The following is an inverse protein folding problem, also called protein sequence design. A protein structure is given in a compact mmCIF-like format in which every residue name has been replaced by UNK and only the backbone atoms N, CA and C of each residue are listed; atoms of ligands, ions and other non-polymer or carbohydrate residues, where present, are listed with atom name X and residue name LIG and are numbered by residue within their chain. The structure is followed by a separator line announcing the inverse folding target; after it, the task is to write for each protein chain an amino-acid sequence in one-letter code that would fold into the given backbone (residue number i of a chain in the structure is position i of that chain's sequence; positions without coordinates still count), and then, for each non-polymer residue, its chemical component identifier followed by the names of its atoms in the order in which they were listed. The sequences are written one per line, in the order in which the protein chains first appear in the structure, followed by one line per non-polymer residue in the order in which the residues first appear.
data_IF_496684532165
#
_entry.id   IF_496684532165
#
_cell.length_a   1.000
_cell.length_b   1.000
_cell.length_c   1.000
_cell.angle_alpha   90.00
_cell.angle_beta   90.00
_cell.angle_gamma   90.00
#
_symmetry.space_group_name_H-M   'P 1'
#
loop_
_entity.id
_entity.type
_entity.pdbx_description
1 polymer ?
#
# COMPACT_ATOMS: atom_id res chain seq x y z
N UNK A 1 14.67 2.56 38.23
CA UNK A 1 14.44 1.29 37.09
C UNK A 1 15.55 1.20 36.04
N UNK A 2 16.93 1.93 36.42
CA UNK A 2 18.17 1.47 35.78
C UNK A 2 18.74 0.64 35.94
N UNK A 3 18.58 -0.58 36.18
CA UNK A 3 18.89 -1.94 36.78
C UNK A 3 18.69 -3.03 35.73
N UNK A 4 17.24 -2.88 35.11
CA UNK A 4 17.56 -3.90 34.16
C UNK A 4 18.13 -4.05 32.67
N UNK A 5 18.61 -3.03 32.24
CA UNK A 5 19.44 -2.68 31.14
C UNK A 5 21.00 -3.50 30.88
N UNK A 6 21.37 -3.31 32.35
CA UNK A 6 22.69 -4.09 32.73
C UNK A 6 22.30 -5.62 32.67
N UNK A 7 21.23 -6.54 32.85
CA UNK A 7 21.25 -7.21 33.26
C UNK A 7 21.25 -8.27 32.06
N UNK A 8 20.28 -7.70 30.53
CA UNK A 8 20.64 -8.34 29.48
C UNK A 8 21.63 -8.43 28.51
N UNK A 9 22.70 -7.41 28.77
CA UNK A 9 24.19 -7.80 28.43
C UNK A 9 24.92 -8.28 28.94
N UNK A 10 24.76 -9.25 30.20
CA UNK A 10 25.50 -10.04 30.77
C UNK A 10 25.24 -11.39 30.74
N UNK A 11 23.71 -11.50 29.92
CA UNK A 11 23.11 -12.69 29.51
C UNK A 11 23.68 -13.41 28.14
N UNK A 12 23.52 -12.62 27.16
CA UNK A 12 24.16 -12.81 25.90
C UNK A 12 25.87 -13.34 25.83
N UNK A 13 26.52 -12.66 27.04
CA UNK A 13 27.81 -13.87 27.24
C UNK A 13 27.84 -15.43 27.33
N UNK A 14 26.54 -15.51 27.68
CA UNK A 14 26.60 -16.97 28.59
C UNK A 14 25.90 -18.15 27.84
N UNK A 15 25.27 -17.59 26.75
CA UNK A 15 24.45 -18.49 25.29
C UNK A 15 25.64 -18.06 24.15
N UNK A 16 26.27 -19.33 23.68
CA UNK A 16 27.01 -18.76 22.37
C UNK A 16 25.86 -18.78 21.10
N UNK A 17 24.41 -18.02 21.38
CA UNK A 17 24.33 -17.70 20.49
C UNK A 17 24.69 -16.10 19.74
N UNK A 18 24.90 -16.50 18.29
CA UNK A 18 25.38 -14.85 17.80
C UNK A 18 23.95 -14.20 18.20
N UNK A 19 24.38 -12.95 17.96
CA UNK A 19 23.52 -12.08 17.95
C UNK A 19 22.80 -12.13 16.54
N UNK A 20 21.73 -12.41 16.92
CA UNK A 20 20.56 -12.07 15.84
C UNK A 20 20.94 -10.55 15.00
N UNK A 21 21.83 -11.01 13.93
CA UNK A 21 22.42 -9.80 12.95
C UNK A 21 21.37 -8.50 13.33
N UNK A 22 21.56 -7.28 13.58
CA UNK A 22 20.87 -6.44 13.49
C UNK A 22 20.61 -6.08 12.22
N UNK A 23 19.77 -5.35 12.08
CA UNK A 23 19.44 -4.58 10.88
C UNK A 23 20.20 -3.82 9.85
N UNK A 24 20.52 -4.05 9.57
CA UNK A 24 21.71 -2.91 8.27
C UNK A 24 21.07 -2.11 7.57
N UNK A 25 21.22 -0.76 8.45
CA UNK A 25 20.71 0.55 8.02
C UNK A 25 22.03 1.42 6.98
N UNK A 26 21.41 1.56 6.18
CA UNK A 26 22.68 1.99 4.98
C UNK A 26 21.48 3.93 4.36
N UNK A 27 22.30 4.72 4.90
CA UNK A 27 22.29 6.03 4.02
C UNK A 27 22.42 6.70 3.27
N UNK A 28 23.29 5.65 2.48
CA UNK A 28 23.46 6.18 0.85
C UNK A 28 23.58 5.19 -0.11
N UNK A 29 23.54 5.58 -1.37
CA UNK A 29 23.42 4.67 -2.37
C UNK A 29 24.82 3.44 -2.42
N UNK A 30 25.30 4.33 -1.98
CA UNK A 30 26.81 3.71 -2.47
C UNK A 30 26.82 2.63 -1.55
N UNK A 31 26.47 3.05 -0.01
CA UNK A 31 26.33 1.04 0.64
C UNK A 31 25.14 0.63 0.20
N UNK A 32 23.80 0.35 -0.19
CA UNK A 32 23.00 -0.19 -0.43
C UNK A 32 23.64 -1.06 -1.66
N UNK A 33 24.00 0.06 -2.45
CA UNK A 33 24.67 -0.96 -3.61
C UNK A 33 25.71 -1.93 -3.35
N UNK A 34 26.36 -1.30 -2.35
CA UNK A 34 27.38 -2.58 -1.81
C UNK A 34 26.91 -3.98 -0.93
N UNK A 35 25.89 -3.81 -0.79
CA UNK A 35 25.19 -4.67 0.38
C UNK A 35 24.20 -5.40 -0.98
N UNK A 36 24.05 -5.01 -1.98
CA UNK A 36 22.99 -5.51 -3.39
C UNK A 36 24.13 -6.02 -3.49
N UNK A 37 25.55 -5.75 -3.94
CA UNK A 37 26.51 -7.08 -4.32
C UNK A 37 26.97 -7.90 -3.73
N UNK A 38 26.99 -7.70 -2.37
CA UNK A 38 27.30 -9.18 -1.43
C UNK A 38 26.15 -10.03 -1.80
N UNK A 39 24.79 -9.29 -1.84
CA UNK A 39 23.59 -10.38 -1.77
C UNK A 39 23.76 -11.54 -3.43
N UNK A 40 24.11 -10.28 -4.31
CA UNK A 40 24.66 -10.95 -6.00
C UNK A 40 25.55 -12.06 -5.47
N UNK A 41 26.46 -11.81 -5.03
CA UNK A 41 27.63 -12.93 -4.19
C UNK A 41 27.76 -13.98 -4.05
N UNK A 42 26.87 -13.82 -2.66
CA UNK A 42 26.23 -14.85 -1.89
C UNK A 42 24.63 -15.55 -2.49
N UNK A 43 24.49 -15.07 -4.29
CA UNK A 43 23.25 -15.72 -5.08
C UNK A 43 21.79 -15.39 -4.58
N UNK A 44 21.94 -14.65 -3.51
CA UNK A 44 20.68 -14.28 -3.09
C UNK A 44 19.72 -13.82 -3.47
N UNK A 45 18.37 -14.20 -3.43
CA UNK A 45 17.14 -13.44 -4.55
C UNK A 45 16.99 -12.21 -3.83
N UNK A 46 16.17 -11.33 -3.85
CA UNK A 46 16.56 -9.69 -3.44
C UNK A 46 15.07 -9.15 -3.28
N UNK A 47 14.24 -9.32 -2.39
CA UNK A 47 13.16 -8.65 -2.66
C UNK A 47 12.77 -7.06 -2.06
N UNK A 48 12.76 -6.31 -2.61
CA UNK A 48 12.04 -4.90 -2.33
C UNK A 48 10.98 -4.41 -1.60
N UNK A 49 10.67 -3.80 -0.82
CA UNK A 49 9.41 -3.67 -0.11
C UNK A 49 9.83 -1.84 0.04
N UNK A 50 9.38 -1.16 -1.11
CA UNK A 50 9.19 0.56 -0.98
C UNK A 50 8.14 0.64 0.15
N UNK A 51 8.78 1.70 1.38
CA UNK A 51 7.98 2.64 1.81
C UNK A 51 8.07 4.06 2.11
N UNK A 52 7.38 4.83 2.91
CA UNK A 52 7.65 6.37 3.46
C UNK A 52 8.14 6.04 4.92
N UNK A 53 8.36 4.97 5.70
CA UNK A 53 8.26 4.73 6.68
C UNK A 53 7.47 5.30 7.93
N UNK A 54 7.33 5.16 8.98
CA UNK A 54 6.06 5.51 10.13
C UNK A 54 5.13 3.86 9.67
N UNK A 55 5.83 2.72 10.14
CA UNK A 55 5.67 1.25 9.90
C UNK A 55 4.67 0.88 10.30
N UNK A 56 3.90 -0.03 10.38
CA UNK A 56 2.82 -0.99 10.76
C UNK A 56 2.76 -1.66 9.89
N UNK A 57 1.53 -3.13 10.50
CA UNK A 57 1.79 -4.20 10.70
C UNK A 57 1.32 -4.58 8.59
N UNK A 58 0.90 -3.54 8.29
CA UNK A 58 0.47 -3.58 6.85
C UNK A 58 2.03 -3.85 5.96
N UNK A 59 3.29 -3.22 6.77
CA UNK A 59 4.27 -2.97 6.01
C UNK A 59 5.13 -4.00 6.38
N UNK A 60 4.90 -4.80 7.84
CA UNK A 60 5.77 -5.96 7.93
C UNK A 60 5.04 -6.94 7.23
N UNK A 61 3.80 -6.81 6.97
CA UNK A 61 3.27 -8.26 6.49
C UNK A 61 3.77 -7.49 4.83
N UNK A 62 4.04 -7.03 4.37
CA UNK A 62 4.95 -7.52 2.88
C UNK A 62 6.23 -7.63 3.21
N UNK A 63 6.80 -7.59 4.07
CA UNK A 63 8.32 -8.34 4.61
C UNK A 63 8.09 -9.62 4.93
N UNK A 64 7.48 -10.26 5.49
CA UNK A 64 6.57 -11.26 5.93
C UNK A 64 6.68 -11.99 3.87
N UNK A 65 5.72 -11.44 3.67
CA UNK A 65 5.48 -11.61 1.86
C UNK A 65 6.49 -12.06 1.03
N UNK A 66 7.95 -11.04 1.03
CA UNK A 66 8.62 -11.05 0.45
C UNK A 66 9.60 -12.40 0.38
N UNK A 67 9.67 -12.44 2.39
CA UNK A 67 10.35 -14.06 2.51
C UNK A 67 9.68 -15.13 2.49
N UNK A 68 8.48 -14.94 2.25
CA UNK A 68 7.49 -16.62 1.87
C UNK A 68 7.64 -16.84 0.19
N UNK A 69 7.87 -15.36 -0.40
CA UNK A 69 8.07 -15.64 -1.93
C UNK A 69 9.18 -15.84 -2.30
N UNK A 70 10.51 -16.52 -1.69
CA UNK A 70 11.55 -17.23 -1.31
C UNK A 70 12.37 -16.01 -1.84
N UNK A 71 12.31 -14.95 -1.32
CA UNK A 71 13.59 -14.05 -1.54
C UNK A 71 14.76 -14.12 -0.26
N UNK A 72 16.09 -14.89 -0.29
CA UNK A 72 17.08 -15.03 0.67
C UNK A 72 17.38 -13.19 1.42
N UNK A 73 17.01 -12.63 0.71
CA UNK A 73 17.42 -10.65 1.13
C UNK A 73 16.64 -9.87 1.03
N UNK A 74 15.98 -9.00 1.78
CA UNK A 74 15.14 -8.09 1.64
C UNK A 74 15.56 -6.82 1.98
N UNK A 75 15.16 -5.83 1.31
CA UNK A 75 15.72 -4.09 1.52
C UNK A 75 13.89 -3.46 1.42
N UNK A 76 13.70 -2.63 2.99
CA UNK A 76 12.72 -1.94 3.25
C UNK A 76 13.33 -0.89 2.67
N UNK A 77 12.51 0.06 1.82
CA UNK A 77 13.48 1.45 1.53
C UNK A 77 12.33 2.36 2.78
N UNK A 78 12.85 3.47 3.71
CA UNK A 78 12.68 4.60 4.42
C UNK A 78 12.60 5.86 3.77
N UNK A 79 11.68 6.42 2.61
CA UNK A 79 12.42 7.42 2.37
C UNK A 79 10.71 8.29 1.86
N UNK A 80 10.58 9.53 2.71
CA UNK A 80 9.29 10.34 2.64
C UNK A 80 9.62 11.42 1.68
N UNK A 81 9.16 11.02 -0.10
CA UNK A 81 9.39 11.31 -1.59
C UNK A 81 9.02 12.84 -1.67
N UNK A 82 9.32 13.73 -1.70
CA UNK A 82 9.14 14.98 -1.68
C UNK A 82 8.25 15.13 -3.33
N UNK A 83 8.82 14.66 -3.88
CA UNK A 83 8.19 14.59 -5.44
C UNK A 83 6.63 14.05 -5.34
N UNK A 84 6.34 13.57 -4.64
CA UNK A 84 4.76 12.77 -4.61
C UNK A 84 3.85 13.57 -3.32
N UNK A 85 4.54 14.89 -3.16
CA UNK A 85 3.67 15.73 -2.25
C UNK A 85 3.62 17.16 -2.54
N UNK A 86 2.33 17.66 -2.34
CA UNK A 86 1.30 19.34 -3.20
C UNK A 86 2.20 20.15 -1.82
N UNK A 87 1.97 21.43 -2.06
CA UNK A 87 2.38 22.69 -1.02
C UNK A 87 1.23 22.50 0.14
N UNK A 88 0.45 22.18 -0.69
CA UNK A 88 -0.46 21.74 0.48
C UNK A 88 -1.38 20.47 1.67
N UNK A 89 -0.34 19.66 1.44
CA UNK A 89 -0.48 18.83 1.87
C UNK A 89 0.69 18.04 2.55
N UNK A 90 0.48 16.94 3.36
CA UNK A 90 1.24 16.71 4.59
C UNK A 90 2.44 16.34 4.77
N UNK A 91 3.43 16.99 3.89
CA UNK A 91 4.81 16.55 3.46
C UNK A 91 5.56 16.84 5.33
N UNK A 92 5.57 18.05 5.45
CA UNK A 92 6.36 18.47 6.75
C UNK A 92 5.62 17.54 8.04
N UNK A 93 4.39 17.65 8.39
CA UNK A 93 3.67 16.73 8.95
C UNK A 93 3.88 14.93 9.08
N UNK A 94 4.40 14.70 8.07
CA UNK A 94 4.61 13.34 7.91
C UNK A 94 5.22 12.83 8.66
N UNK A 95 4.59 11.31 9.57
CA UNK A 95 5.61 11.02 11.12
C UNK A 95 7.12 10.34 10.18
N UNK A 96 8.22 10.81 10.94
CA UNK A 96 9.31 10.26 10.21
C UNK A 96 10.20 9.42 11.53
N UNK A 97 9.62 8.07 12.00
CA UNK A 97 9.55 7.67 13.21
C UNK A 97 11.24 6.63 12.92
N UNK A 98 12.40 6.55 12.25
CA UNK A 98 13.02 6.09 11.88
C UNK A 98 13.79 4.60 12.81
N UNK A 99 14.20 4.90 14.27
CA UNK A 99 14.45 4.55 14.87
C UNK A 99 13.22 3.01 15.38
N UNK A 100 11.76 3.67 15.51
CA UNK A 100 11.14 2.74 15.91
C UNK A 100 10.78 2.24 14.71
N UNK A 101 11.07 2.25 13.50
CA UNK A 101 10.79 1.34 12.17
C UNK A 101 11.94 0.20 12.46
N UNK A 102 13.03 0.76 12.64
CA UNK A 102 14.13 -0.55 12.84
C UNK A 102 13.82 -1.30 13.83
N UNK A 103 13.50 -1.09 14.93
CA UNK A 103 12.91 -2.15 16.35
C UNK A 103 11.73 -2.82 15.55
N UNK A 104 10.64 -2.27 14.61
CA UNK A 104 10.09 -3.14 14.32
C UNK A 104 10.44 -3.98 13.37
N UNK A 105 10.95 -3.87 12.70
CA UNK A 105 11.97 -4.65 12.04
C UNK A 105 12.88 -5.67 11.87
N UNK A 106 13.82 -5.12 12.92
CA UNK A 106 14.22 -6.19 14.14
C UNK A 106 13.57 -6.89 14.50
N UNK A 107 11.91 -6.93 14.79
CA UNK A 107 11.50 -7.83 15.48
C UNK A 107 10.85 -9.03 14.70
N UNK A 108 10.94 -8.90 12.77
CA UNK A 108 10.20 -9.97 12.29
C UNK A 108 11.08 -11.25 12.26
N UNK A 109 10.60 -12.12 12.51
CA UNK A 109 10.73 -13.43 12.00
C UNK A 109 11.41 -13.83 10.42
N UNK A 110 12.63 -14.48 10.46
CA UNK A 110 12.95 -15.13 8.85
C UNK A 110 13.77 -16.12 9.29
N UNK A 111 14.38 -16.72 8.20
CA UNK A 111 15.43 -18.14 8.25
C UNK A 111 16.20 -17.13 8.72
N UNK A 112 17.51 -17.68 9.77
CA UNK A 112 18.33 -16.95 10.61
C UNK A 112 19.68 -16.70 9.15
N UNK A 113 19.67 -17.73 7.77
CA UNK A 113 20.34 -17.45 6.70
C UNK A 113 19.79 -15.94 5.74
N UNK A 114 18.60 -15.82 6.28
CA UNK A 114 18.15 -14.57 5.16
C UNK A 114 18.74 -13.37 6.02
N UNK A 115 19.01 -12.47 5.10
CA UNK A 115 19.17 -10.68 5.49
C UNK A 115 18.06 -9.94 5.40
N UNK A 116 18.31 -8.95 6.32
CA UNK A 116 16.93 -7.74 6.13
C UNK A 116 18.34 -6.55 6.42
N UNK A 117 17.81 -5.40 5.49
CA UNK A 117 18.67 -4.18 5.14
C UNK A 117 17.29 -3.34 5.38
N UNK A 118 17.88 -1.80 5.81
CA UNK A 118 17.03 -0.33 5.32
C UNK A 118 17.74 0.42 4.38
N UNK A 119 17.20 0.86 3.45
CA UNK A 119 17.84 2.25 2.75
C UNK A 119 17.12 3.12 3.13
N UNK A 120 17.52 3.73 3.86
CA UNK A 120 16.96 5.88 4.57
C UNK A 120 17.95 6.46 4.11
N UNK A 121 18.06 6.95 2.86
CA UNK A 121 18.41 7.75 2.85
C UNK A 121 18.38 9.17 3.04
N UNK A 122 19.09 10.30 2.84
CA UNK A 122 18.57 11.43 3.10
C UNK A 122 17.88 12.41 1.93
N UNK A 123 17.36 13.22 1.80
CA UNK A 123 16.74 14.00 0.28
C UNK A 123 17.91 14.46 -0.42
N UNK A 124 19.16 15.05 -0.11
CA UNK A 124 19.98 14.89 -0.71
C UNK A 124 21.13 14.16 -1.29
N UNK A 125 20.91 12.86 -0.82
CA UNK A 125 21.55 12.00 -1.52
C UNK A 125 20.02 11.06 -2.88
N UNK A 126 19.41 11.68 -2.59
CA UNK A 126 18.77 11.14 -3.82
C UNK A 126 18.39 12.32 -4.80
N UNK A 127 18.57 13.53 -4.34
CA UNK A 127 17.99 14.59 -4.72
C UNK A 127 19.51 15.19 -4.83
N UNK A 128 20.11 15.13 -5.51
CA UNK A 128 21.61 16.00 -5.00
C UNK A 128 21.64 17.01 -5.52
N UNK A 129 21.18 17.63 -6.86
CA UNK A 129 20.79 18.88 -7.07
C UNK A 129 19.37 19.69 -6.65
N UNK A 130 19.14 19.31 -5.85
CA UNK A 130 17.62 19.81 -5.23
C UNK A 130 16.80 18.61 -5.95
N UNK A 131 15.50 19.01 -5.43
CA UNK A 131 14.10 18.58 -5.52
C UNK A 131 13.60 18.60 -6.96
N UNK A 132 13.51 20.30 -7.28
CA UNK A 132 12.95 21.16 -8.39
C UNK A 132 13.87 20.64 -9.45
N UNK A 133 15.35 20.48 -9.86
CA UNK A 133 15.79 20.18 -10.41
C UNK A 133 16.19 18.99 -11.14
N UNK A 134 15.73 18.40 -10.37
CA UNK A 134 15.59 16.51 -10.57
C UNK A 134 14.50 16.76 -11.39
N UNK A 135 13.29 17.00 -10.80
CA UNK A 135 11.72 16.80 -11.56
C UNK A 135 12.01 17.84 -13.11
N UNK A 136 12.44 18.62 -12.94
CA UNK A 136 13.16 18.92 -14.20
C UNK A 136 13.77 18.24 -15.11
N UNK A 137 14.83 18.21 -14.64
CA UNK A 137 15.52 17.05 -15.81
C UNK A 137 15.11 15.84 -15.93
N UNK A 138 14.44 15.21 -15.14
CA UNK A 138 13.84 13.54 -15.53
C UNK A 138 12.59 13.34 -14.77
N UNK A 139 11.64 13.32 -15.07
CA UNK A 139 10.15 12.55 -14.81
C UNK A 139 9.96 11.26 -15.39
N UNK A 140 9.11 10.31 -14.66
CA UNK A 140 8.66 9.48 -15.41
C UNK A 140 7.03 10.40 -15.48
N UNK A 141 6.60 10.65 -16.24
CA UNK A 141 5.39 10.88 -16.27
C UNK A 141 4.28 9.76 -17.16
N UNK A 142 3.37 9.25 -16.32
CA UNK A 142 2.45 8.01 -17.12
C UNK A 142 1.75 8.92 -18.25
N UNK A 143 0.95 7.94 -19.37
CA UNK A 143 0.34 9.08 -20.30
C UNK A 143 -1.04 8.88 -19.44
N UNK A 144 -1.93 9.66 -19.09
CA UNK A 144 -3.23 9.77 -18.85
C UNK A 144 -3.82 8.34 -20.05
N UNK A 145 -4.12 7.26 -18.98
CA UNK A 145 -4.81 5.97 -19.32
C UNK A 145 -6.31 6.30 -18.95
N UNK A 146 -7.26 6.21 -19.24
CA UNK A 146 -8.61 5.69 -18.44
C UNK A 146 -8.39 4.54 -17.97
N UNK A 147 -8.78 4.39 -16.96
CA UNK A 147 -9.51 5.47 -15.73
C UNK A 147 -8.19 5.51 -14.98
N UNK A 148 -7.44 6.39 -15.26
CA UNK A 148 -6.59 7.49 -14.39
C UNK A 148 -7.50 8.46 -14.05
N UNK A 149 -8.18 7.68 -12.91
CA UNK A 149 -8.68 8.82 -12.28
C UNK A 149 -8.70 9.89 -11.08
N UNK A 150 -9.60 10.80 -10.77
CA UNK A 150 -10.23 12.37 -9.95
C UNK A 150 -8.32 12.49 -9.24
N UNK A 151 -8.04 11.51 -8.35
CA UNK A 151 -7.16 11.64 -7.94
C UNK A 151 -5.52 12.55 -8.68
N UNK A 152 -5.59 11.77 -9.75
CA UNK A 152 -4.69 12.63 -11.07
C UNK A 152 -5.22 13.80 -11.22
N UNK A 153 -6.15 14.41 -10.67
CA UNK A 153 -6.79 15.87 -10.99
C UNK A 153 -6.22 16.44 -10.22
N UNK A 154 -6.91 15.62 -8.80
CA UNK A 154 -6.39 16.64 -7.26
C UNK A 154 -5.37 16.65 -7.36
N UNK A 155 -4.44 15.84 -7.52
CA UNK A 155 -2.84 15.92 -7.31
C UNK A 155 -2.12 15.63 -8.86
N UNK A 156 -2.09 16.25 -9.27
CA UNK A 156 -1.52 16.07 -10.26
C UNK A 156 -0.12 15.74 -10.48
N UNK A 157 0.74 15.84 -9.36
CA UNK A 157 2.56 16.06 -9.51
C UNK A 157 2.43 13.88 -8.68
N UNK A 158 1.04 13.34 -8.35
CA UNK A 158 1.37 12.63 -7.18
C UNK A 158 1.94 11.24 -8.32
N UNK A 159 1.34 10.81 -9.33
CA UNK A 159 1.74 9.40 -10.05
C UNK A 159 3.13 9.58 -10.55
N UNK A 160 3.04 10.67 -11.19
CA UNK A 160 4.82 10.46 -11.64
C UNK A 160 5.88 11.19 -10.47
N UNK A 161 5.15 11.63 -9.24
CA UNK A 161 6.29 11.52 -8.61
C UNK A 161 6.27 10.15 -7.94
N UNK A 162 5.50 9.09 -7.61
CA UNK A 162 5.37 7.78 -7.29
C UNK A 162 6.29 6.91 -8.45
N UNK A 163 5.88 7.30 -9.93
CA UNK A 163 6.48 6.44 -10.59
C UNK A 163 8.02 6.83 -11.00
N UNK A 164 8.60 7.92 -10.47
CA UNK A 164 9.89 8.08 -10.72
C UNK A 164 10.65 7.72 -9.72
N UNK A 165 10.51 7.92 -8.37
CA UNK A 165 10.84 7.49 -7.26
C UNK A 165 10.83 5.76 -7.67
N UNK A 166 9.81 5.53 -7.76
CA UNK A 166 10.19 4.03 -7.85
C UNK A 166 10.88 3.01 -8.74
N UNK A 167 10.83 4.02 -9.66
CA UNK A 167 11.51 3.61 -10.93
C UNK A 167 13.28 3.76 -10.28
N UNK A 168 13.32 5.10 -9.76
CA UNK A 168 14.45 5.28 -8.68
C UNK A 168 15.56 3.91 -8.14
N UNK A 169 14.32 3.66 -7.33
CA UNK A 169 14.57 2.61 -6.25
C UNK A 169 15.11 1.41 -6.65
N UNK A 170 14.03 0.80 -7.96
CA UNK A 170 14.65 -0.11 -8.72
C UNK A 170 16.20 -0.23 -9.02
N UNK A 171 16.42 1.00 -10.00
CA UNK A 171 17.67 1.35 -10.26
C UNK A 171 18.66 1.55 -9.25
N UNK A 172 18.22 1.75 -8.34
CA UNK A 172 19.49 1.72 -6.69
C UNK A 172 19.53 0.36 -6.49
N UNK A 173 18.82 0.04 -5.84
CA UNK A 173 18.63 -1.20 -5.13
C UNK A 173 18.52 -2.67 -6.03
N UNK A 174 18.32 -2.57 -7.40
CA UNK A 174 18.34 -3.84 -8.61
C UNK A 174 17.63 -5.13 -7.46
N UNK A 175 16.59 -4.90 -7.40
CA UNK A 175 15.75 -6.09 -6.82
C UNK A 175 15.11 -7.25 -7.36
N UNK A 176 15.01 -8.49 -7.55
CA UNK A 176 14.52 -9.47 -8.39
C UNK A 176 13.08 -9.39 -7.86
N UNK A 177 12.69 -9.21 -6.72
CA UNK A 177 11.44 -9.10 -6.31
C UNK A 177 10.59 -7.28 -5.64
N UNK A 178 9.54 -7.06 -6.42
CA UNK A 178 8.90 -5.54 -5.22
C UNK A 178 7.87 -5.93 -4.87
N UNK A 179 7.76 -5.90 -3.54
CA UNK A 179 6.38 -5.71 -3.10
C UNK A 179 5.56 -4.55 -2.63
N UNK A 180 4.30 -4.33 -3.12
CA UNK A 180 2.97 -3.66 -2.70
C UNK A 180 1.78 -3.90 -2.38
N UNK A 181 1.31 -3.31 -0.69
CA UNK A 181 0.44 -3.33 -0.63
C UNK A 181 -1.04 -2.82 -1.88
N UNK A 182 -1.95 -3.75 -1.98
CA UNK A 182 -2.99 -3.67 -2.52
C UNK A 182 -4.18 -2.09 -1.89
N UNK A 183 -4.04 -2.01 -0.92
CA UNK A 183 -4.68 -0.75 -0.27
C UNK A 183 -4.90 0.56 -1.54
N UNK A 184 -3.45 0.76 -2.22
CA UNK A 184 -3.07 1.73 -3.17
C UNK A 184 -3.19 1.28 -4.48
N UNK A 185 -4.33 0.78 -4.54
CA UNK A 185 -4.33 -0.09 -6.12
C UNK A 185 -4.38 0.75 -7.65
N UNK A 186 -4.40 1.74 -7.30
CA UNK A 186 -3.73 2.46 -8.87
C UNK A 186 -2.44 2.85 -8.50
N UNK A 187 -1.67 2.85 -7.57
CA UNK A 187 -0.57 2.99 -7.42
C UNK A 187 0.52 1.75 -8.07
N UNK A 188 -0.68 0.54 -7.48
CA UNK A 188 0.25 -0.87 -8.23
C UNK A 188 0.04 -0.42 -9.76
N UNK A 189 -1.02 -0.41 -9.97
CA UNK A 189 -1.12 -0.82 -11.48
C UNK A 189 -0.05 0.33 -12.33
N UNK A 190 -0.41 2.07 -11.72
CA UNK A 190 0.96 2.32 -12.26
C UNK A 190 1.97 1.90 -12.07
N UNK A 191 2.82 1.07 -11.40
CA UNK A 191 4.09 0.25 -11.14
C UNK A 191 4.28 -0.41 -12.07
N UNK A 192 3.01 -1.25 -12.28
CA UNK A 192 2.65 -2.51 -12.72
C UNK A 192 3.00 -2.28 -14.62
N UNK A 193 1.89 -1.25 -14.84
CA UNK A 193 2.71 -0.67 -15.88
C UNK A 193 3.54 0.16 -16.59
N UNK A 194 4.44 0.62 -15.51
CA UNK A 194 5.92 1.66 -15.55
C UNK A 194 6.73 0.20 -15.83
N UNK A 195 6.67 -0.75 -14.83
CA UNK A 195 7.80 -1.58 -15.28
C UNK A 195 7.53 -2.28 -16.04
N UNK A 196 6.69 -2.96 -17.02
CA UNK A 196 5.83 -3.70 -18.06
C UNK A 196 6.55 -2.43 -19.63
N UNK A 197 6.14 -1.48 -19.15
CA UNK A 197 6.29 -0.60 -20.17
C UNK A 197 7.91 0.02 -20.52
N UNK A 198 8.96 -0.17 -19.67
CA UNK A 198 9.97 0.02 -19.58
C UNK A 198 10.96 -0.77 -19.96
N UNK A 199 10.59 -2.03 -19.70
CA UNK A 199 10.80 -3.60 -19.21
C UNK A 199 11.76 -3.56 -17.94
N UNK A 200 11.72 -2.90 -17.08
CA UNK A 200 11.77 -3.30 -15.68
C UNK A 200 11.80 -4.13 -15.26
N UNK A 201 13.41 -5.23 -15.10
CA UNK A 201 13.12 -6.29 -14.77
C UNK A 201 13.04 -6.67 -13.90
N UNK A 202 11.93 -6.79 -13.05
CA UNK A 202 11.66 -6.88 -11.30
C UNK A 202 9.63 -7.60 -11.25
N UNK A 203 9.90 -8.68 -10.88
CA UNK A 203 8.64 -9.29 -10.79
C UNK A 203 8.13 -8.27 -9.32
N UNK A 204 6.66 -8.30 -9.70
CA UNK A 204 5.83 -7.05 -8.92
C UNK A 204 4.97 -8.23 -8.10
N UNK A 205 4.75 -8.33 -6.68
CA UNK A 205 4.10 -8.81 -5.99
C UNK A 205 3.23 -7.93 -5.49
N UNK A 206 1.57 -7.80 -5.81
CA UNK A 206 0.84 -7.13 -5.47
C UNK A 206 -0.44 -7.86 -4.27
N UNK A 207 0.05 -7.55 -3.09
CA UNK A 207 -0.54 -8.17 -1.71
C UNK A 207 -1.57 -7.73 -0.94
N UNK A 208 -2.18 -8.58 -0.43
CA UNK A 208 -3.75 -7.70 0.07
C UNK A 208 -3.78 -6.95 0.68
N UNK A 209 -4.90 -6.08 1.04
CA UNK A 209 -4.86 -4.52 2.25
C UNK A 209 -4.90 -5.28 3.89
N UNK A 210 -3.55 -5.29 4.62
CA UNK A 210 -3.92 -5.24 5.91
C UNK A 210 -4.78 -4.30 6.34
N UNK A 211 -5.68 -4.84 7.37
CA UNK A 211 -6.44 -4.11 8.50
C UNK A 211 -6.27 -4.42 9.67
N UNK A 212 -6.46 -3.32 10.44
CA UNK A 212 -7.07 -3.59 11.83
C UNK A 212 -8.00 -4.35 12.09
N UNK A 213 -7.78 -4.85 13.75
CA UNK A 213 -8.72 -5.70 14.09
C UNK A 213 -10.10 -5.39 13.95
N UNK A 214 -10.62 -4.52 13.58
CA UNK A 214 -11.91 -3.63 13.30
C UNK A 214 -12.53 -3.70 12.09
N UNK A 215 -11.09 -3.89 10.90
CA UNK A 215 -11.75 -3.93 9.71
C UNK A 215 -10.77 -2.39 8.75
N UNK A 216 -10.39 -1.42 9.61
CA UNK A 216 -9.96 -0.32 8.86
C UNK A 216 -8.67 -0.84 8.17
N UNK A 217 -8.51 -0.24 6.84
CA UNK A 217 -7.16 -0.63 6.11
C UNK A 217 -6.07 0.42 7.03
N UNK A 218 -4.70 -0.43 7.38
CA UNK A 218 -3.97 0.23 8.29
C UNK A 218 -3.09 0.96 7.55
N UNK A 219 -2.19 2.18 7.64
CA UNK A 219 -1.82 3.16 7.34
C UNK A 219 -1.20 3.94 8.54
N UNK A 220 0.14 4.74 7.92
CA UNK A 220 0.74 5.29 9.31
C UNK A 220 -0.22 7.01 9.08
N UNK A 221 -1.25 7.62 8.75
CA UNK A 221 -2.08 8.23 8.90
C UNK A 221 -2.87 8.56 9.58
N UNK A 222 -2.96 6.77 10.08
CA UNK A 222 -4.43 6.52 11.14
C UNK A 222 -4.11 7.27 12.79
N UNK A 223 -2.87 7.78 13.07
CA UNK A 223 -2.47 8.62 13.78
C UNK A 223 -3.24 9.83 13.62
N UNK A 224 -3.55 10.76 12.54
CA UNK A 224 -4.10 11.68 12.14
C UNK A 224 -5.59 11.97 12.58
N UNK A 225 -6.21 10.67 13.16
CA UNK A 225 -7.99 10.31 12.96
C UNK A 225 -7.78 10.49 14.18
N UNK A 226 -8.65 11.40 14.70
CA UNK A 226 -9.24 11.98 15.97
C UNK A 226 -10.11 10.83 16.63
N UNK A 227 -10.19 10.38 17.80
CA UNK A 227 -10.97 9.64 18.70
C UNK A 227 -12.70 9.65 17.89
N UNK A 228 -13.28 10.94 17.55
CA UNK A 228 -14.77 11.56 17.31
C UNK A 228 -14.98 10.54 15.93
N UNK A 229 -14.48 10.78 14.67
CA UNK A 229 -14.09 10.37 13.70
C UNK A 229 -13.74 8.91 13.44
N UNK A 230 -12.82 8.32 14.09
CA UNK A 230 -12.26 7.05 14.05
C UNK A 230 -13.32 5.47 14.08
N UNK A 231 -14.71 5.95 14.75
CA UNK A 231 -15.60 4.81 14.52
C UNK A 231 -16.40 5.27 13.61
N UNK A 232 -16.28 6.13 12.41
CA UNK A 232 -16.99 6.57 11.14
C UNK A 232 -15.58 5.67 9.99
N UNK A 233 -14.42 5.60 10.40
CA UNK A 233 -13.25 5.85 9.29
C UNK A 233 -13.61 3.97 9.27
N UNK A 234 -13.89 3.68 10.63
CA UNK A 234 -14.22 1.45 11.08
C UNK A 234 -15.11 1.38 10.55
N UNK A 235 -15.85 2.38 9.73
CA UNK A 235 -17.44 1.86 9.68
C UNK A 235 -17.29 1.74 7.48
N UNK A 236 -16.79 3.07 7.09
CA UNK A 236 -16.27 2.96 5.48
C UNK A 236 -15.95 1.72 4.71
N UNK A 237 -15.31 0.53 5.17
CA UNK A 237 -14.82 -0.15 4.80
C UNK A 237 -16.18 -1.39 4.61
N UNK A 238 -17.01 -1.20 5.86
CA UNK A 238 -18.32 -1.93 6.07
C UNK A 238 -18.83 -1.26 5.15
N UNK A 239 -19.51 0.01 4.58
CA UNK A 239 -20.23 0.51 3.85
C UNK A 239 -20.16 0.42 2.68
N UNK A 240 -18.92 0.60 2.55
CA UNK A 240 -18.28 0.20 0.80
C UNK A 240 -18.80 -1.17 0.32
N UNK A 241 -17.77 -2.41 1.23
CA UNK A 241 -18.27 -3.43 0.82
C UNK A 241 -20.02 -4.07 1.43
N UNK A 242 -20.79 -3.44 1.78
CA UNK A 242 -22.30 -3.33 1.27
C UNK A 242 -22.75 -3.05 0.50
N UNK A 243 -22.26 -1.96 -0.17
CA UNK A 243 -22.66 -1.12 -1.74
C UNK A 243 -22.26 -2.10 -2.31
N UNK A 244 -21.08 -3.17 -2.56
CA UNK A 244 -20.37 -4.17 -3.63
C UNK A 244 -21.87 -4.30 -3.18
N UNK A 245 -21.92 -5.38 -2.21
CA UNK A 245 -23.22 -6.65 -2.05
C UNK A 245 -24.24 -6.73 -2.41
N UNK A 246 -24.85 -5.17 -2.91
CA UNK A 246 -25.84 -4.55 -2.80
C UNK A 246 -26.20 -4.42 -4.16
N UNK A 247 -25.05 -4.11 -5.16
CA UNK A 247 -25.10 -3.93 -6.43
C UNK A 247 -24.85 -5.46 -7.15
N UNK A 248 -24.06 -6.13 -6.95
CA UNK A 248 -24.18 -7.50 -7.15
C UNK A 248 -25.42 -8.43 -7.37
N UNK A 249 -26.35 -8.21 -6.15
CA UNK A 249 -27.82 -8.47 -6.15
C UNK A 249 -28.31 -7.87 -7.34
N UNK A 250 -28.18 -6.66 -7.08
CA UNK A 250 -29.08 -5.94 -8.48
C UNK A 250 -28.69 -6.15 -9.91
N UNK A 251 -27.35 -6.57 -10.02
CA UNK A 251 -26.95 -7.79 -11.37
C UNK A 251 -27.32 -8.95 -11.70
N UNK A 252 -27.43 -9.61 -10.28
CA UNK A 252 -28.07 -10.93 -10.08
C UNK A 252 -29.31 -11.16 -10.75
N UNK A 253 -30.00 -9.72 -10.22
CA UNK A 253 -31.80 -9.88 -10.36
C UNK A 253 -32.27 -9.87 -12.07
N UNK A 254 -31.67 -9.66 -12.87
CA UNK A 254 -31.54 -8.92 -13.99
C UNK A 254 -32.00 -7.75 -14.16
N UNK A 255 -32.41 -6.87 -13.55
CA UNK A 255 -32.98 -5.28 -13.16
C UNK A 255 -31.45 -4.55 -13.48
N UNK A 256 -30.15 -4.84 -13.85
CA UNK A 256 -29.74 -4.25 -14.25
C UNK A 256 -29.79 -3.19 -14.58
N UNK A 257 -29.19 -2.17 -14.75
CA UNK A 257 -29.39 -0.72 -15.13
C UNK A 257 -28.23 -0.70 -16.35
N UNK A 258 -28.59 -0.28 -17.73
CA UNK A 258 -27.60 -0.35 -18.66
C UNK A 258 -26.10 0.29 -18.21
N UNK A 259 -24.96 0.11 -18.77
CA UNK A 259 -23.64 0.37 -17.96
C UNK A 259 -23.42 1.66 -18.95
N UNK A 260 -24.00 2.59 -18.93
CA UNK A 260 -23.56 4.08 -19.03
C UNK A 260 -23.23 4.91 -18.04
N UNK A 261 -22.18 5.62 -18.45
CA UNK A 261 -21.06 6.83 -17.15
C UNK A 261 -22.18 7.64 -16.56
N UNK A 262 -22.05 8.35 -15.56
CA UNK A 262 -21.11 7.46 -14.44
C UNK A 262 -22.32 6.43 -13.85
N UNK A 263 -22.06 4.96 -13.87
CA UNK A 263 -22.44 3.96 -13.46
C UNK A 263 -23.17 3.82 -12.60
N UNK A 264 -24.84 3.70 -12.60
CA UNK A 264 -25.69 3.00 -10.94
C UNK A 264 -24.91 2.47 -9.64
N UNK A 265 -23.84 1.84 -9.93
CA UNK A 265 -23.15 1.63 -8.70
C UNK A 265 -22.55 3.04 -7.99
N UNK A 266 -21.48 3.97 -9.07
CA UNK A 266 -20.88 4.64 -7.95
C UNK A 266 -22.03 5.80 -7.36
N UNK A 267 -23.27 5.59 -8.40
CA UNK A 267 -24.19 6.70 -7.61
C UNK A 267 -24.93 5.62 -6.31
N UNK A 268 -24.72 4.77 -6.08
CA UNK A 268 -25.70 4.20 -4.99
C UNK A 268 -24.75 3.79 -4.35
N UNK A 269 -23.47 3.45 -4.15
CA UNK A 269 -22.39 3.86 -3.14
C UNK A 269 -22.10 5.20 -2.83
N UNK A 270 -22.03 6.01 -3.62
CA UNK A 270 -22.33 7.23 -3.24
C UNK A 270 -23.61 7.91 -2.38
N UNK A 271 -24.72 7.38 -2.59
CA UNK A 271 -25.61 7.70 -1.84
C UNK A 271 -25.49 6.91 -0.77
N UNK A 272 -25.03 5.87 -0.30
CA UNK A 272 -24.90 4.73 0.97
C UNK A 272 -24.17 5.34 1.38
N UNK A 273 -23.39 5.99 1.40
CA UNK A 273 -22.17 6.68 2.08
C UNK A 273 -22.50 8.34 1.91
N UNK A 274 -22.92 9.18 1.45
CA UNK A 274 -23.83 10.60 2.02
C UNK A 274 -24.40 10.16 2.79
N UNK A 275 -26.10 9.58 2.96
CA UNK A 275 -26.83 9.44 3.81
C UNK A 275 -26.39 8.98 5.27
N UNK A 276 -25.07 8.02 5.18
CA UNK A 276 -24.83 7.67 6.74
C UNK A 276 -23.76 7.55 7.08
N UNK A 277 -22.94 8.29 6.18
CA UNK A 277 -21.13 8.22 7.30
C UNK A 277 -20.03 9.62 6.77
N UNK A 278 -20.27 10.06 5.67
CA UNK A 278 -19.42 11.07 5.16
C UNK A 278 -20.13 12.17 4.04
N UNK A 279 -19.70 13.18 4.64
CA UNK A 279 -20.10 14.83 3.58
C UNK A 279 -19.78 14.50 2.66
N UNK A 280 -18.35 14.52 2.46
CA UNK A 280 -17.56 14.78 1.22
C UNK A 280 -16.52 13.47 1.30
N UNK A 281 -17.14 12.85 0.26
CA UNK A 281 -16.03 11.64 -0.35
C UNK A 281 -15.87 11.54 -2.11
N UNK A 282 -14.50 10.80 -2.77
CA UNK A 282 -14.19 10.07 -3.80
C UNK A 282 -13.87 9.20 -4.03
N UNK A 283 -14.87 8.67 -4.85
CA UNK A 283 -15.41 7.36 -5.12
C UNK A 283 -14.64 7.00 -6.62
N UNK A 284 -13.98 6.18 -7.09
CA UNK A 284 -13.68 5.67 -7.93
C UNK A 284 -13.89 4.21 -8.18
N UNK A 285 -14.46 3.63 -9.33
CA UNK A 285 -15.15 2.28 -9.21
C UNK A 285 -14.05 1.71 -10.86
N UNK A 286 -13.76 0.44 -10.50
CA UNK A 286 -12.83 0.04 -11.56
C UNK A 286 -14.05 -1.58 -11.86
N UNK A 287 -14.41 -1.74 -13.48
CA UNK A 287 -15.15 -2.87 -13.77
C UNK A 287 -14.08 -3.39 -14.66
N UNK A 288 -13.34 -4.35 -14.14
CA UNK A 288 -12.10 -4.99 -14.80
C UNK A 288 -12.76 -6.13 -14.96
N UNK A 289 -13.28 -7.22 -15.84
CA UNK A 289 -13.80 -8.19 -16.41
C UNK A 289 -14.06 -9.02 -14.98
N UNK A 290 -14.93 -9.11 -14.17
CA UNK A 290 -14.97 -10.21 -12.75
C UNK A 290 -13.93 -10.68 -12.30
N UNK A 291 -13.50 -10.18 -11.21
CA UNK A 291 -14.34 -9.56 -9.86
C UNK A 291 -14.07 -8.18 -9.85
N UNK A 292 -15.42 -7.19 -9.37
CA UNK A 292 -15.58 -5.63 -9.09
C UNK A 292 -14.35 -5.23 -8.23
N UNK A 293 -13.55 -4.52 -7.93
CA UNK A 293 -12.84 -3.68 -6.97
C UNK A 293 -13.43 -2.15 -6.72
N UNK A 294 -13.67 -1.63 -6.14
CA UNK A 294 -13.57 -0.24 -5.75
C UNK A 294 -12.39 0.28 -4.72
N UNK A 295 -12.54 1.71 -5.27
CA UNK A 295 -11.13 2.62 -4.41
C UNK A 295 -12.04 3.37 -4.18
N UNK A 296 -11.88 3.96 -2.47
CA UNK A 296 -12.51 5.04 -2.33
C UNK A 296 -11.22 5.78 -1.92
N UNK A 297 -10.81 7.20 -2.29
CA UNK A 297 -9.73 6.81 -2.43
C UNK A 297 -9.15 8.62 -1.33
N UNK A 298 -10.58 9.20 -1.04
CA UNK A 298 -10.61 10.03 -0.04
C UNK A 298 -11.97 10.43 0.64
N UNK A 299 -12.28 10.27 1.37
CA UNK A 299 -13.12 10.18 2.73
C UNK A 299 -12.82 11.74 3.64
N UNK A 300 -13.66 12.90 3.89
CA UNK A 300 -13.86 13.99 4.91
C UNK A 300 -14.52 13.08 5.61
N UNK A 301 -14.06 12.49 6.77
CA UNK A 301 -15.37 11.66 7.63
C UNK A 301 -15.47 12.82 9.10
N UNK A 302 -15.32 14.55 8.59
CA UNK A 302 -15.80 15.21 9.83
C UNK A 302 -17.33 15.00 10.63
N UNK A 303 -17.49 15.07 11.88
CA UNK A 303 -18.23 15.22 12.50
C UNK A 303 -18.56 16.72 13.09
N UNK A 304 -19.54 17.09 12.40
CA UNK A 304 -20.10 18.50 12.81
C UNK A 304 -19.18 19.42 12.42
N UNK A 305 -18.40 19.80 11.34
CA UNK A 305 -17.72 20.85 10.98
C UNK A 305 -16.32 20.82 11.45
N UNK A 306 -15.77 20.18 12.72
CA UNK A 306 -14.33 20.03 12.58
C UNK A 306 -13.32 19.20 11.68
N UNK A 307 -12.28 19.95 11.84
CA UNK A 307 -10.97 19.52 10.85
C UNK A 307 -10.70 17.92 11.11
N UNK A 308 -11.12 17.31 10.40
CA UNK A 308 -10.58 15.98 10.07
C UNK A 308 -10.94 15.61 8.62
N UNK A 309 -9.85 15.95 8.25
CA UNK A 309 -9.08 15.23 7.01
C UNK A 309 -8.56 13.99 6.69
N UNK A 310 -9.69 13.19 6.37
CA UNK A 310 -9.26 11.26 6.13
C UNK A 310 -8.58 11.53 4.87
N UNK A 311 -7.97 11.36 4.33
CA UNK A 311 -6.73 11.32 3.08
C UNK A 311 -6.46 9.59 2.64
N UNK A 312 -7.78 8.81 3.09
CA UNK A 312 -7.58 7.65 2.33
C UNK A 312 -8.50 6.98 1.49
N UNK A 313 -7.36 6.40 0.96
CA UNK A 313 -7.94 4.51 0.30
C UNK A 313 -8.50 3.17 0.99
N UNK A 314 -9.64 3.15 1.08
CA UNK A 314 -10.63 1.94 1.22
C UNK A 314 -10.65 1.19 -0.12
N UNK A 315 -9.54 0.34 -0.23
CA UNK A 315 -10.09 -0.98 -1.39
C UNK A 315 -11.14 -1.93 -0.72
N UNK A 316 -12.02 -1.92 -1.20
CA UNK A 316 -12.73 -3.35 -1.27
C UNK A 316 -13.10 -4.10 -2.14
N UNK A 317 -12.24 -5.52 -1.95
CA UNK A 317 -12.62 -6.38 -3.29
C UNK A 317 -13.71 -6.89 -2.98
N UNK A 318 -14.60 -7.13 -4.05
CA UNK A 318 -15.34 -8.40 -4.37
C UNK A 318 -14.73 -9.25 -4.51
N UNK A 319 -14.37 -10.71 -3.28
CA UNK A 319 -14.37 -12.08 -3.84
C UNK A 319 -16.03 -13.12 -3.96
N UNK A 320 -16.20 -13.11 -4.91
CA UNK A 320 -17.20 -14.47 -4.99
C UNK A 320 -16.91 -15.40 -4.18
N UNK A 321 -17.52 -15.49 -2.77
CA UNK A 321 -17.10 -16.14 -1.19
C UNK A 321 -18.69 -17.04 -1.87
N UNK A 322 -18.83 -17.93 -2.75
CA UNK A 322 -19.74 -19.45 -2.67
C UNK A 322 -20.09 -18.91 -0.82
N UNK A 323 -21.16 -18.59 -0.88
CA UNK A 323 -21.96 -18.41 0.94
C UNK A 323 -21.58 -19.52 1.96
N UNK A 324 -21.03 -19.38 2.63
CA UNK A 324 -20.98 -20.23 4.06
C UNK A 324 -22.09 -21.42 3.71
N UNK A 325 -21.80 -22.55 3.99
CA UNK A 325 -22.69 -23.72 3.69
C UNK A 325 -23.35 -24.09 4.92
N UNK A 326 -23.25 -22.88 6.04
CA UNK A 326 -24.01 -22.95 7.28
C UNK A 326 -25.45 -21.67 6.69
N UNK A 327 -25.58 -21.47 5.87
CA UNK A 327 -26.81 -20.68 5.45
C UNK A 327 -27.50 -20.89 4.27
N UNK A 328 -27.24 -21.70 3.78
CA UNK A 328 -28.69 -22.02 2.26
C UNK A 328 -29.61 -22.72 2.92
N UNK A 329 -30.45 -22.43 2.41
CA UNK A 329 -32.45 -22.41 2.46
C UNK A 329 -32.39 -23.39 1.23
N UNK A 330 -32.57 -24.20 0.96
CA UNK A 330 -32.70 -25.10 0.11
C UNK A 330 -33.69 -25.22 -0.87
N UNK A 331 -33.50 -24.53 -2.06
CA UNK A 331 -34.04 -24.03 -3.60
C UNK A 331 -33.74 -22.94 -4.15
N UNK A 332 -32.44 -22.54 -5.02
CA UNK A 332 -32.64 -21.59 -5.82
C UNK A 332 -32.21 -22.68 -7.18
N UNK A 333 -32.63 -21.86 -8.28
CA UNK A 333 -32.20 -23.29 -9.71
C UNK A 333 -30.52 -22.30 -9.79
N UNK A 334 -29.58 -23.26 -10.09
CA UNK A 334 -28.34 -22.86 -10.80
C UNK A 334 -28.82 -22.64 -12.32
N UNK A 335 -28.45 -21.09 -13.15
CA UNK A 335 -28.60 -21.14 -14.74
C UNK A 335 -27.40 -21.35 -14.85
N UNK A 336 -27.21 -22.36 -16.06
CA UNK A 336 -26.77 -22.48 -17.07
C UNK A 336 -25.66 -21.31 -18.21
N UNK A 337 -24.62 -22.03 -18.05
CA UNK A 337 -23.53 -20.35 -19.52
C UNK A 337 -24.29 -20.61 -20.90
N UNK A 338 -24.43 -19.45 -21.01
CA UNK A 338 -25.20 -19.35 -22.63
C UNK A 338 -24.04 -19.02 -23.63
N UNK A 339 -23.79 -19.54 -24.48
CA UNK A 339 -22.71 -19.65 -25.32
C UNK A 339 -22.28 -18.55 -25.87
N UNK A 340 -20.92 -18.35 -26.55
CA UNK A 340 -20.24 -17.45 -27.17
C UNK A 340 -20.57 -17.69 -28.74
N UNK A 341 -21.25 -16.70 -30.03
CA UNK A 341 -21.43 -16.43 -31.10
C UNK A 341 -20.44 -15.40 -31.32
#
# INVERSE_FOLDING_TARGET
SNSFCTLLAFVSTMTGAEPQSAVQCCHSIAEIRRWRRECSSAQRRVGCVPTMGHLHEGHLGLVRAAFAAGCDAVVVTIFVNPTQFGPAEDYDAYPRTLACDLEKLSGIEHDPRSVLAVFAPPTSEMYPDGVDSAVLAFTVAPTPQPPMHIESVLRPHLYAGIATIVLRLFNICTPDDALFGRKDAFQCDLIAAMARTLNVDVRLHMCPTARETDGLAMSSRNTYIDPAARAHAVALPRACSDAIRTFAALCSGGDAPPFEAPTPLSRVIRRHLVDNFCKTFELAVRHEQCPVSFELQYADVSVDGGAGTLGWICCGEWQDHAPDPATEAPNAPRCAPVGRT
#
